data_IF_012882294129
#
_entry.id   IF_012882294129
#
_cell.length_a   1.000
_cell.length_b   1.000
_cell.length_c   1.000
_cell.angle_alpha   90.00
_cell.angle_beta   90.00
_cell.angle_gamma   90.00
#
_symmetry.space_group_name_H-M   'P 1'
#
loop_
_entity.id
_entity.type
_entity.pdbx_description
1 polymer ?
#
# COMPACT_ATOMS: atom_id res chain seq x y z
N UNK A 1 -5.34 11.02 8.04
CA UNK A 1 -4.13 10.52 7.91
C UNK A 1 -3.47 9.57 8.13
N UNK A 2 -4.52 8.21 8.51
CA UNK A 2 -4.62 6.97 9.02
C UNK A 2 -3.95 6.06 7.84
N UNK A 3 -2.83 5.66 8.12
CA UNK A 3 -2.40 3.99 7.55
C UNK A 3 -1.77 5.18 6.38
N UNK A 4 -0.99 6.27 5.83
CA UNK A 4 -0.55 6.59 4.77
C UNK A 4 0.88 6.51 4.90
N UNK A 5 1.75 6.19 3.66
CA UNK A 5 3.51 6.06 4.22
C UNK A 5 3.75 7.71 2.68
N UNK A 6 4.15 8.61 3.59
CA UNK A 6 4.82 9.76 2.97
C UNK A 6 6.25 9.73 3.26
N UNK A 7 6.53 10.65 1.90
CA UNK A 7 7.99 10.67 1.84
C UNK A 7 8.76 11.98 3.07
N UNK A 8 9.19 12.18 4.04
CA UNK A 8 9.79 13.34 4.31
C UNK A 8 10.79 14.20 4.03
N UNK A 9 10.49 15.44 3.50
CA UNK A 9 11.35 16.44 3.08
C UNK A 9 12.17 17.42 3.55
N UNK A 10 11.93 17.38 4.82
CA UNK A 10 12.60 18.03 5.97
C UNK A 10 12.26 17.49 7.52
N UNK A 11 13.15 16.71 8.48
CA UNK A 11 12.78 16.33 9.61
C UNK A 11 13.83 17.20 10.01
N UNK A 12 12.74 17.87 11.76
CA UNK A 12 13.73 18.89 12.61
C UNK A 12 13.17 18.24 13.82
N UNK A 13 14.14 18.00 14.90
CA UNK A 13 13.90 17.41 16.02
C UNK A 13 12.56 17.18 16.79
N UNK A 14 11.66 18.02 16.47
CA UNK A 14 10.19 17.90 16.61
C UNK A 14 8.74 18.17 15.82
N UNK A 15 9.92 18.52 14.64
CA UNK A 15 8.29 18.11 13.33
C UNK A 15 9.17 17.45 12.11
N UNK A 16 8.02 16.90 11.40
CA UNK A 16 8.66 16.08 10.00
C UNK A 16 7.81 16.75 9.04
N UNK A 17 8.29 17.09 8.33
CA UNK A 17 6.83 18.19 6.32
C UNK A 17 7.25 16.79 5.70
N UNK A 18 5.93 16.84 5.36
CA UNK A 18 5.66 15.82 4.57
C UNK A 18 5.63 16.22 2.97
N UNK A 19 6.35 15.68 2.20
CA UNK A 19 5.93 16.26 1.08
C UNK A 19 4.59 15.54 0.36
N UNK A 20 4.29 16.52 -0.50
CA UNK A 20 2.59 15.88 -1.23
C UNK A 20 1.94 16.20 -0.51
N UNK A 21 1.77 16.67 0.49
CA UNK A 21 0.69 16.92 1.38
C UNK A 21 0.11 18.23 1.53
N UNK A 22 -0.69 18.46 0.94
CA UNK A 22 -1.27 19.70 2.03
C UNK A 22 -2.52 20.27 2.40
N UNK A 23 -1.50 20.91 3.36
CA UNK A 23 -2.33 20.71 4.89
C UNK A 23 -2.88 22.26 5.19
N UNK A 24 -3.17 23.41 4.02
CA UNK A 24 -3.76 24.08 3.96
C UNK A 24 -5.43 24.06 4.56
N UNK A 25 -6.05 23.15 4.40
CA UNK A 25 -7.26 22.89 5.15
C UNK A 25 -7.30 22.78 6.58
N UNK A 26 -7.39 23.84 7.59
CA UNK A 26 -7.52 24.01 9.00
C UNK A 26 -8.56 23.43 9.70
N UNK A 27 -9.65 23.06 8.96
CA UNK A 27 -11.04 22.85 9.10
C UNK A 27 -10.59 20.84 9.07
N UNK A 28 -9.99 20.22 8.16
CA UNK A 28 -9.55 18.68 8.11
C UNK A 28 -8.04 18.40 9.00
N UNK A 29 -7.28 19.88 9.31
CA UNK A 29 -5.64 19.89 10.07
C UNK A 29 -5.65 20.66 10.92
N UNK A 30 -6.53 20.73 11.90
CA UNK A 30 -6.35 21.69 13.02
C UNK A 30 -4.84 21.71 13.93
N UNK A 31 -4.40 22.90 14.24
CA UNK A 31 -3.57 23.09 14.63
C UNK A 31 -3.26 21.98 15.87
N UNK A 32 -1.88 21.16 15.95
CA UNK A 32 -1.69 20.88 17.63
C UNK A 32 -2.79 19.31 17.72
N UNK A 33 -3.76 19.15 16.95
CA UNK A 33 -4.46 17.82 17.24
C UNK A 33 -3.77 16.52 16.41
N UNK A 34 -2.73 16.99 15.41
CA UNK A 34 -1.72 15.50 14.95
C UNK A 34 -1.15 14.70 15.63
N UNK A 35 -1.63 14.50 16.46
CA UNK A 35 -1.06 13.37 17.68
C UNK A 35 -0.80 12.42 16.86
N UNK A 36 -0.34 11.78 15.67
CA UNK A 36 -0.30 10.49 15.34
C UNK A 36 1.33 9.84 15.39
N UNK A 37 1.28 8.34 15.73
CA UNK A 37 2.40 7.64 15.96
C UNK A 37 2.82 7.44 14.13
N UNK A 38 4.16 8.18 14.25
CA UNK A 38 5.11 8.32 12.63
C UNK A 38 5.76 6.72 13.04
N UNK A 39 5.87 6.09 12.12
CA UNK A 39 6.96 4.93 11.98
C UNK A 39 7.93 5.42 11.41
N UNK A 40 9.43 5.48 11.36
CA UNK A 40 10.05 6.20 10.36
C UNK A 40 10.58 4.97 9.69
N UNK A 41 10.83 4.73 9.05
CA UNK A 41 10.79 3.51 8.02
C UNK A 41 12.32 3.91 7.91
N UNK A 42 13.70 2.94 8.19
CA UNK A 42 15.14 2.92 8.11
C UNK A 42 15.75 2.57 6.76
N UNK A 43 15.37 1.77 6.58
CA UNK A 43 15.54 0.82 5.00
C UNK A 43 14.85 0.23 4.17
N UNK A 44 14.60 0.11 2.96
CA UNK A 44 14.35 -0.23 2.30
C UNK A 44 14.89 -1.63 1.31
N UNK A 45 14.28 -3.19 1.43
CA UNK A 45 14.86 -3.78 0.62
C UNK A 45 14.38 -4.09 -0.17
N UNK A 46 14.77 -4.61 -1.88
CA UNK A 46 14.65 -4.94 -3.13
C UNK A 46 14.11 -6.09 -3.24
N UNK A 47 13.18 -6.37 -3.60
CA UNK A 47 12.82 -7.02 -4.16
C UNK A 47 13.24 -7.58 -5.23
N UNK A 48 13.72 -8.60 -5.31
CA UNK A 48 14.17 -9.04 -6.78
C UNK A 48 13.17 -9.69 -7.45
N UNK A 49 14.11 -10.67 -8.69
CA UNK A 49 12.79 -11.64 -9.25
C UNK A 49 11.43 -11.57 -9.12
N UNK A 50 10.68 -10.78 -9.47
CA UNK A 50 9.56 -10.48 -9.35
C UNK A 50 8.92 -10.51 -11.25
N UNK A 51 8.02 -11.99 -10.75
CA UNK A 51 7.71 -12.24 -11.98
C UNK A 51 6.38 -11.54 -12.30
N UNK A 52 5.02 -11.07 -11.57
CA UNK A 52 3.77 -10.22 -12.05
C UNK A 52 3.42 -9.80 -10.56
N UNK A 53 3.16 -8.90 -10.73
CA UNK A 53 2.64 -7.47 -9.71
C UNK A 53 1.46 -7.13 -10.47
N UNK A 54 0.04 -7.90 -9.43
CA UNK A 54 -1.12 -7.09 -10.13
C UNK A 54 -1.93 -6.42 -8.81
N UNK A 55 -2.31 -5.57 -9.50
CA UNK A 55 -3.27 -4.56 -8.22
C UNK A 55 -4.70 -4.64 -8.43
N UNK A 56 -5.44 -4.93 -7.44
CA UNK A 56 -6.26 -5.34 -7.74
C UNK A 56 -7.15 -4.60 -6.65
N UNK A 57 -8.53 -4.14 -7.20
CA UNK A 57 -9.72 -3.55 -6.23
C UNK A 57 -9.50 -1.64 -6.49
N UNK A 58 -10.00 -0.93 -5.39
CA UNK A 58 -9.84 0.72 -5.87
C UNK A 58 -11.02 1.37 -6.54
N UNK A 59 -11.69 0.46 -7.20
CA UNK A 59 -13.04 0.59 -7.86
C UNK A 59 -14.10 1.12 -6.97
N UNK A 60 -15.20 2.17 -7.65
CA UNK A 60 -16.21 3.28 -6.56
C UNK A 60 -16.85 2.35 -6.27
N UNK A 61 -17.54 1.71 -5.63
CA UNK A 61 -18.36 1.29 -4.91
C UNK A 61 -19.69 1.97 -4.96
N UNK A 62 -20.73 1.41 -5.72
CA UNK A 62 -22.25 2.37 -5.53
C UNK A 62 -23.02 1.33 -4.74
N UNK A 63 -23.72 1.99 -4.12
CA UNK A 63 -25.14 1.44 -3.18
C UNK A 63 -26.20 1.95 -4.25
N UNK A 64 -27.39 0.86 -4.51
CA UNK A 64 -28.38 1.57 -5.52
C UNK A 64 -29.42 1.31 -4.55
N UNK A 65 -30.24 2.21 -4.18
CA UNK A 65 -31.21 2.60 -3.53
C UNK A 65 -32.36 2.68 -4.52
N UNK A 66 -33.47 1.85 -4.33
CA UNK A 66 -34.93 1.94 -5.00
C UNK A 66 -35.70 2.38 -3.62
N UNK A 67 -36.14 3.56 -3.98
CA UNK A 67 -36.73 4.35 -3.26
C UNK A 67 -38.53 3.53 -3.55
N UNK A 68 -39.68 3.21 -2.93
CA UNK A 68 -40.70 3.02 -3.26
C UNK A 68 -41.57 3.97 -4.52
N UNK A 69 -41.24 5.55 -3.76
CA UNK A 69 -42.10 6.29 -4.28
C UNK A 69 -41.77 6.93 -5.74
N UNK A 70 -40.19 5.92 -6.51
CA UNK A 70 -39.55 6.37 -7.74
C UNK A 70 -38.65 4.74 -8.18
N UNK A 71 -39.56 5.14 -9.57
CA UNK A 71 -39.75 3.82 -10.40
C UNK A 71 -37.94 3.46 -10.80
N UNK A 72 -37.44 4.15 -10.53
CA UNK A 72 -35.65 4.42 -11.06
C UNK A 72 -35.00 4.33 -9.63
N UNK A 73 -34.33 3.36 -9.97
CA UNK A 73 -32.77 2.94 -9.39
C UNK A 73 -31.81 4.47 -8.84
N UNK A 74 -31.78 4.80 -7.82
CA UNK A 74 -30.74 5.92 -7.68
C UNK A 74 -28.87 5.32 -7.07
N UNK A 75 -28.06 5.38 -7.41
CA UNK A 75 -26.83 4.98 -7.14
C UNK A 75 -26.44 6.35 -6.40
N UNK A 76 -25.81 5.94 -5.19
CA UNK A 76 -25.43 6.49 -4.24
C UNK A 76 -23.93 6.27 -3.82
N UNK A 77 -23.14 6.91 -4.28
CA UNK A 77 -21.34 6.51 -4.16
C UNK A 77 -21.05 6.01 -2.30
N UNK A 78 -20.50 4.74 -2.24
CA UNK A 78 -20.73 3.90 -1.04
C UNK A 78 -19.46 3.88 -0.50
N UNK A 79 -18.51 5.17 -1.05
CA UNK A 79 -16.62 4.66 -1.14
C UNK A 79 -16.12 3.99 -2.45
N UNK A 80 -14.90 3.22 -1.61
CA UNK A 80 -14.26 2.60 -2.83
C UNK A 80 -13.81 1.15 -2.16
N UNK A 81 -13.89 -0.21 -3.24
CA UNK A 81 -13.26 -1.13 -2.75
C UNK A 81 -11.61 -1.23 -2.17
N UNK A 82 -11.43 -2.11 -1.36
CA UNK A 82 -10.68 -2.60 -0.63
C UNK A 82 -9.53 -2.98 -1.63
N UNK A 83 -8.25 -1.97 -1.87
CA UNK A 83 -7.32 -2.40 -2.77
C UNK A 83 -6.14 -2.97 -2.15
N UNK A 84 -5.73 -3.93 -3.25
CA UNK A 84 -4.78 -5.38 -2.66
C UNK A 84 -3.51 -5.54 -3.74
N UNK A 85 -2.26 -5.21 -3.88
CA UNK A 85 -1.52 -5.44 -4.51
C UNK A 85 -0.96 -6.87 -4.24
N UNK A 86 -0.78 -8.31 -5.08
CA UNK A 86 -0.04 -9.52 -5.35
C UNK A 86 0.78 -8.97 -6.08
N UNK A 87 1.91 -9.97 -5.49
CA UNK A 87 2.94 -10.55 -6.37
C UNK A 87 3.62 -11.90 -6.41
N UNK A 88 3.66 -12.26 -7.60
CA UNK A 88 4.53 -13.66 -7.52
C UNK A 88 6.12 -13.35 -8.01
N UNK A 89 7.07 -13.89 -6.83
CA UNK A 89 8.07 -13.94 -7.05
C UNK A 89 8.97 -15.26 -7.38
N UNK A 90 10.30 -15.42 -8.24
CA UNK A 90 10.87 -16.47 -8.36
C UNK A 90 11.59 -16.96 -6.87
N UNK A 91 11.34 -18.27 -6.44
CA UNK A 91 12.03 -18.73 -4.94
C UNK A 91 13.21 -18.98 -5.26
N UNK A 92 13.73 -17.86 -4.05
CA UNK A 92 15.11 -17.56 -3.74
C UNK A 92 15.47 -17.34 -2.44
N UNK A 93 15.56 -18.16 -1.51
CA UNK A 93 15.64 -17.90 -0.04
C UNK A 93 16.89 -17.65 0.16
N UNK A 94 18.00 -17.35 -0.58
CA UNK A 94 19.29 -17.05 -0.28
C UNK A 94 19.57 -15.59 -0.29
N UNK A 95 18.17 -14.82 -1.16
CA UNK A 95 18.01 -13.18 -1.34
C UNK A 95 17.20 -12.57 -0.05
N UNK A 96 17.91 -11.49 0.14
CA UNK A 96 17.62 -10.52 1.84
C UNK A 96 16.05 -10.33 1.47
N UNK A 97 15.20 -10.45 0.52
CA UNK A 97 14.13 -10.05 0.42
C UNK A 97 13.26 -11.10 0.80
N UNK A 98 13.55 -11.87 0.90
CA UNK A 98 12.64 -13.26 1.52
C UNK A 98 12.91 -13.32 2.79
N UNK A 99 13.71 -13.20 3.26
CA UNK A 99 14.52 -13.17 4.60
C UNK A 99 13.10 -11.10 5.44
N UNK A 100 13.12 -10.58 4.84
CA UNK A 100 12.34 -8.87 5.06
C UNK A 100 10.78 -9.46 4.59
N UNK A 101 10.57 -10.21 3.88
CA UNK A 101 8.78 -10.47 3.70
C UNK A 101 8.34 -11.55 4.48
N UNK A 102 9.13 -12.47 5.02
CA UNK A 102 8.91 -13.16 5.97
C UNK A 102 8.78 -12.11 7.51
N UNK A 103 9.56 -11.84 7.80
CA UNK A 103 9.83 -11.11 9.43
C UNK A 103 8.18 -10.10 9.35
N UNK A 104 8.44 -9.15 7.88
CA UNK A 104 6.98 -8.83 7.77
C UNK A 104 5.57 -9.11 7.78
N UNK A 105 5.74 -10.55 7.36
CA UNK A 105 4.35 -11.30 7.78
C UNK A 105 4.38 -11.76 8.88
N UNK A 106 4.74 -11.86 9.39
CA UNK A 106 4.88 -12.60 10.99
C UNK A 106 4.73 -11.55 11.55
N UNK A 107 5.48 -10.47 11.21
CA UNK A 107 5.09 -9.06 12.30
C UNK A 107 2.79 -8.89 12.63
N UNK A 108 2.75 -9.26 11.15
CA UNK A 108 1.37 -8.87 11.28
C UNK A 108 1.27 -7.24 11.74
N UNK A 109 2.28 -6.30 11.43
CA UNK A 109 2.10 -4.81 11.27
C UNK A 109 2.20 -4.12 10.10
N UNK A 110 1.17 -3.04 10.45
CA UNK A 110 1.33 -1.89 8.98
C UNK A 110 2.69 -1.36 8.50
N UNK A 111 3.01 -2.49 7.24
CA UNK A 111 4.26 -2.28 6.64
C UNK A 111 3.96 -1.58 5.65
N UNK A 112 4.52 -0.85 5.02
CA UNK A 112 5.54 0.22 3.77
C UNK A 112 5.63 -0.69 2.32
N UNK A 113 5.38 -0.53 1.05
CA UNK A 113 5.38 -1.14 0.13
C UNK A 113 6.18 -0.22 -1.03
N UNK A 114 7.04 0.55 -1.54
CA UNK A 114 7.41 0.99 -2.64
C UNK A 114 7.51 0.63 -4.11
N UNK A 115 6.69 0.76 -4.28
CA UNK A 115 6.72 0.55 -6.26
C UNK A 115 7.54 1.70 -7.30
N UNK A 116 8.89 1.55 -7.70
CA UNK A 116 9.53 2.27 -8.54
C UNK A 116 9.43 2.26 -9.94
N UNK A 117 9.02 2.88 -10.86
CA UNK A 117 8.39 2.82 -11.92
C UNK A 117 9.29 3.50 -12.52
N UNK A 118 10.01 2.85 -14.03
CA UNK A 118 10.59 3.02 -14.57
C UNK A 118 10.89 4.68 -15.20
N UNK A 119 9.58 5.25 -14.80
CA UNK A 119 9.93 6.48 -15.29
C UNK A 119 10.65 7.40 -14.32
N UNK A 120 10.93 7.00 -13.09
CA UNK A 120 11.31 7.49 -12.12
C UNK A 120 10.26 7.97 -11.32
N UNK A 121 9.10 8.14 -11.10
CA UNK A 121 7.91 7.89 -10.76
C UNK A 121 8.21 7.02 -9.58
N UNK A 122 7.50 7.47 -7.79
CA UNK A 122 7.67 6.33 -6.82
C UNK A 122 6.07 6.11 -6.47
N UNK A 123 5.80 5.35 -6.29
CA UNK A 123 4.53 5.34 -5.28
C UNK A 123 4.49 4.20 -4.24
N UNK A 124 4.31 4.94 -3.10
CA UNK A 124 4.20 4.61 -1.81
C UNK A 124 3.17 3.66 -1.27
N UNK A 125 3.04 2.57 -0.88
CA UNK A 125 1.85 1.84 -0.88
C UNK A 125 1.87 1.84 0.71
N UNK A 126 0.92 1.33 1.70
CA UNK A 126 0.63 1.47 3.28
C UNK A 126 -0.44 0.03 3.23
N UNK A 127 -0.01 -0.82 3.90
CA UNK A 127 -0.85 -1.86 4.18
C UNK A 127 0.11 -3.18 4.84
N UNK A 128 -0.67 -4.56 4.94
CA UNK A 128 -0.35 -5.67 5.72
C UNK A 128 -0.04 -6.53 4.25
N UNK A 129 1.45 -6.66 4.82
CA UNK A 129 2.00 -7.51 3.72
C UNK A 129 2.06 -8.93 4.42
N UNK A 130 1.34 -10.21 3.70
CA UNK A 130 1.73 -11.84 3.90
C UNK A 130 2.45 -11.85 2.50
N UNK A 131 2.98 -13.24 3.29
CA UNK A 131 4.04 -14.10 2.50
C UNK A 131 3.86 -15.76 2.40
N UNK A 132 3.53 -16.02 1.25
CA UNK A 132 3.08 -17.50 1.88
C UNK A 132 4.74 -18.01 0.78
N UNK A 133 5.44 -18.80 1.53
CA UNK A 133 6.78 -19.59 1.53
C UNK A 133 6.40 -20.59 0.76
N UNK A 134 5.08 -21.07 0.44
CA UNK A 134 4.99 -22.65 -0.53
C UNK A 134 5.30 -22.46 -1.91
N UNK A 135 6.38 -22.91 -2.39
CA UNK A 135 6.45 -22.76 -3.82
C UNK A 135 5.62 -23.26 -4.41
N UNK A 136 5.15 -22.48 -5.51
CA UNK A 136 4.64 -23.27 -6.49
C UNK A 136 5.43 -24.00 -7.51
N UNK A 137 4.69 -25.29 -7.75
CA UNK A 137 6.04 -26.69 -8.17
C UNK A 137 5.16 -26.98 -9.55
N UNK A 138 5.02 -25.72 -10.06
CA UNK A 138 4.61 -25.78 -11.82
C UNK A 138 5.91 -26.73 -12.98
N UNK A 139 5.33 -27.51 -13.45
CA UNK A 139 6.32 -28.57 -14.58
C UNK A 139 6.08 -27.26 -15.84
N UNK A 140 7.51 -27.27 -15.79
CA UNK A 140 8.03 -26.18 -17.29
C UNK A 140 7.53 -24.03 -16.72
N UNK A 141 7.53 -24.11 -15.47
CA UNK A 141 7.60 -22.96 -14.73
C UNK A 141 9.01 -22.56 -13.85
N UNK A 142 9.38 -21.75 -13.73
CA UNK A 142 10.20 -21.14 -12.31
C UNK A 142 9.30 -21.48 -11.35
N UNK A 143 10.09 -21.98 -10.31
CA UNK A 143 9.35 -22.41 -8.89
C UNK A 143 8.94 -20.37 -8.40
N UNK A 144 7.38 -20.85 -8.04
CA UNK A 144 7.20 -19.14 -7.47
C UNK A 144 6.56 -19.40 -6.19
N UNK A 145 6.69 -18.14 -5.10
CA UNK A 145 6.25 -17.92 -3.80
C UNK A 145 5.89 -16.20 -4.09
N UNK A 146 4.44 -16.64 -3.60
CA UNK A 146 3.33 -15.24 -3.13
C UNK A 146 3.47 -14.47 -2.48
N UNK A 147 3.51 -13.33 -2.39
CA UNK A 147 3.39 -11.98 -1.58
C UNK A 147 2.52 -11.12 -1.78
N UNK A 148 1.78 -10.88 -0.64
CA UNK A 148 0.77 -9.54 -1.15
C UNK A 148 0.83 -8.69 0.08
N UNK A 149 0.31 -7.44 -0.53
CA UNK A 149 0.39 -6.48 0.44
C UNK A 149 -1.48 -5.87 0.64
N UNK A 150 -2.45 -6.14 1.57
CA UNK A 150 -3.34 -5.36 1.38
C UNK A 150 -3.36 -4.35 1.94
N UNK A 151 -3.90 -3.06 0.86
CA UNK A 151 -3.44 -1.36 1.38
C UNK A 151 -4.47 -0.87 2.20
N UNK A 152 -3.97 -0.74 3.30
CA UNK A 152 -5.09 0.13 4.26
C UNK A 152 -5.14 1.70 4.59
N UNK A 153 -4.17 2.39 3.43
CA UNK A 153 -4.60 3.66 3.05
C UNK A 153 -4.27 4.17 1.18
N UNK A 154 -4.75 5.18 0.87
CA UNK A 154 -5.17 5.74 -0.31
C UNK A 154 -3.14 5.64 -0.80
N UNK A 155 -3.05 5.24 -2.08
CA UNK A 155 -1.49 5.45 -2.23
C UNK A 155 -1.14 7.18 -2.42
N UNK A 156 -0.13 7.03 -2.15
CA UNK A 156 0.96 8.25 -2.12
C UNK A 156 1.66 8.58 -3.51
N UNK A 157 1.56 9.01 -4.57
CA UNK A 157 2.61 9.08 -5.78
C UNK A 157 3.18 10.46 -5.62
N UNK A 158 4.71 9.89 -6.18
CA UNK A 158 5.33 11.23 -5.89
C UNK A 158 5.46 11.68 -7.66
N UNK A 159 6.17 12.75 -8.31
CA UNK A 159 5.94 12.94 -9.36
C UNK A 159 7.40 13.29 -9.32
N UNK A 160 8.13 12.78 -9.45
CA UNK A 160 10.17 13.58 -9.32
C UNK A 160 9.78 14.15 -8.82
#
# INVERSE_FOLDING_TARGET
MTNRVFRAKAVTSTSVTLEGMDTSEVNLFPTGLGAGTLRKITTWVPIQQVLTAEISGGDPKYVSVSLLDNENDINLPDGYNAQSLAMTIADDPSLPHHSALKKTADSRKIAAVRADLPSGSKILYSGYVSFDETPTMTKGQVMAVRAGCAMQGRPVRYAS
#
